data_IF_114569199696
#
_entry.id   IF_114569199696
#
_cell.length_a   1.000
_cell.length_b   1.000
_cell.length_c   1.000
_cell.angle_alpha   90.00
_cell.angle_beta   90.00
_cell.angle_gamma   90.00
#
_symmetry.space_group_name_H-M   'P 1'
#
loop_
_entity.id
_entity.type
_entity.pdbx_description
1 polymer ?
#
# COMPACT_ATOMS: atom_id res chain seq x y z
N UNK A 1 -15.51 14.30 12.73
CA UNK A 1 -15.67 12.48 13.27
C UNK A 1 -15.95 12.14 12.39
N UNK A 2 -15.14 10.66 12.04
CA UNK A 2 -15.24 9.82 10.84
C UNK A 2 -16.43 8.97 10.89
N UNK A 3 -17.53 8.92 10.26
CA UNK A 3 -19.02 8.57 10.15
C UNK A 3 -18.89 7.40 9.38
N UNK A 4 -18.67 6.36 9.90
CA UNK A 4 -19.15 4.94 8.95
C UNK A 4 -20.50 4.86 9.76
N UNK A 5 -21.01 4.30 8.62
CA UNK A 5 -22.64 3.82 9.21
C UNK A 5 -22.20 2.74 9.61
N UNK A 6 -23.40 2.42 10.70
CA UNK A 6 -23.16 1.00 11.33
C UNK A 6 -22.97 -0.76 10.44
N UNK A 7 -23.60 -0.37 9.37
CA UNK A 7 -23.55 -1.49 8.40
C UNK A 7 -22.39 -1.68 8.11
N UNK A 8 -21.42 -0.62 7.61
CA UNK A 8 -20.30 0.07 7.23
C UNK A 8 -19.23 -0.88 8.19
N UNK A 9 -19.56 -0.79 9.69
CA UNK A 9 -18.42 -1.15 10.86
C UNK A 9 -18.82 -2.66 10.74
N UNK A 10 -19.87 -2.96 10.92
CA UNK A 10 -20.49 -4.46 11.22
C UNK A 10 -19.96 -5.11 9.47
N UNK A 11 -19.65 -4.37 8.61
CA UNK A 11 -19.05 -5.22 7.25
C UNK A 11 -17.66 -5.21 7.32
N UNK A 12 -17.09 -4.21 7.91
CA UNK A 12 -15.19 -3.78 8.17
C UNK A 12 -15.80 -4.52 9.13
N UNK A 13 -15.94 -5.00 10.41
CA UNK A 13 -15.73 -6.26 11.34
C UNK A 13 -16.02 -7.33 11.10
N UNK A 14 -16.46 -7.65 10.19
CA UNK A 14 -17.16 -8.75 9.92
C UNK A 14 -16.48 -9.75 9.00
N UNK A 15 -15.43 -10.49 8.71
CA UNK A 15 -14.71 -11.36 8.14
C UNK A 15 -15.71 -12.43 6.95
N UNK A 16 -15.30 -12.38 5.73
CA UNK A 16 -16.36 -13.40 4.95
C UNK A 16 -15.83 -14.69 5.41
N UNK A 17 -14.41 -15.21 5.86
CA UNK A 17 -13.88 -16.65 6.48
C UNK A 17 -13.12 -16.14 7.23
N UNK A 18 -13.44 -17.02 8.35
CA UNK A 18 -12.99 -17.70 9.52
C UNK A 18 -11.35 -18.81 9.38
N UNK A 19 -10.85 -18.65 9.94
CA UNK A 19 -9.02 -19.28 9.75
C UNK A 19 -8.77 -19.72 10.92
N UNK A 20 -9.88 -20.65 11.90
CA UNK A 20 -9.45 -21.02 13.07
C UNK A 20 -8.31 -21.65 13.40
N UNK A 21 -7.53 -23.25 12.19
CA UNK A 21 -6.65 -23.47 12.71
C UNK A 21 -5.35 -22.63 12.25
N UNK A 22 -5.45 -20.81 12.10
CA UNK A 22 -3.88 -20.34 11.44
C UNK A 22 -4.00 -19.88 13.54
N UNK A 23 -2.70 -20.77 14.20
CA UNK A 23 -2.34 -19.98 15.18
C UNK A 23 -1.13 -18.67 15.06
N UNK A 24 -0.57 -18.52 13.71
CA UNK A 24 0.59 -17.81 13.67
C UNK A 24 -0.21 -16.53 12.58
N UNK A 25 0.09 -15.35 12.77
CA UNK A 25 -0.59 -14.43 12.07
C UNK A 25 0.92 -13.21 11.95
N UNK A 26 1.04 -13.21 10.49
CA UNK A 26 2.12 -11.77 10.15
C UNK A 26 1.37 -11.41 8.87
N UNK A 27 1.75 -10.20 8.99
CA UNK A 27 1.08 -9.00 8.59
C UNK A 27 1.96 -7.40 8.48
N UNK A 28 2.99 -7.33 8.01
CA UNK A 28 3.95 -6.47 7.71
C UNK A 28 4.00 -5.57 6.65
N UNK A 29 2.77 -5.67 5.90
CA UNK A 29 2.04 -5.17 4.52
C UNK A 29 1.37 -5.18 4.22
N UNK A 30 0.16 -3.61 4.72
CA UNK A 30 -1.05 -3.70 4.63
C UNK A 30 -1.74 -2.33 5.22
N UNK A 31 -2.84 -1.63 4.39
CA UNK A 31 -3.12 -0.28 4.59
C UNK A 31 -4.38 0.21 5.17
N UNK A 32 -4.08 0.46 6.40
CA UNK A 32 -5.32 1.05 7.41
C UNK A 32 -6.14 2.26 6.24
N UNK A 33 -5.46 3.08 6.23
CA UNK A 33 -6.45 3.83 5.58
C UNK A 33 -7.39 5.09 6.73
N UNK A 34 -8.42 5.25 6.11
CA UNK A 34 -8.85 5.75 7.44
C UNK A 34 -10.24 5.09 7.91
N UNK A 35 -9.95 3.85 8.28
CA UNK A 35 -10.58 2.54 8.96
C UNK A 35 -10.14 3.13 10.31
N UNK A 36 -10.99 2.51 11.24
CA UNK A 36 -10.48 2.82 12.61
C UNK A 36 -9.95 1.79 13.20
N UNK A 37 -8.30 2.07 13.77
CA UNK A 37 -8.04 0.49 14.43
C UNK A 37 -8.50 -0.26 15.30
N UNK A 38 -9.59 0.23 15.88
CA UNK A 38 -10.13 -0.58 16.68
C UNK A 38 -11.41 -1.28 16.21
N UNK A 39 -11.76 -1.61 14.93
CA UNK A 39 -12.41 -2.01 13.67
C UNK A 39 -11.66 -3.13 13.37
N UNK A 40 -10.49 -2.56 12.71
CA UNK A 40 -9.66 -3.93 12.38
C UNK A 40 -9.11 -4.66 13.21
N UNK A 41 -8.75 -4.52 14.77
CA UNK A 41 -8.53 -5.24 15.56
C UNK A 41 -9.83 -6.37 15.53
N UNK A 42 -10.68 -5.99 15.81
CA UNK A 42 -12.24 -6.80 15.43
C UNK A 42 -12.05 -7.67 14.65
N UNK A 43 -12.25 -7.18 13.37
CA UNK A 43 -11.98 -8.13 12.28
C UNK A 43 -10.78 -9.38 12.02
N UNK A 44 -9.32 -8.77 12.99
CA UNK A 44 -8.19 -10.08 12.57
C UNK A 44 -9.05 -10.92 13.90
N UNK A 45 -9.06 -10.07 15.11
CA UNK A 45 -9.63 -11.21 15.89
C UNK A 45 -11.00 -12.05 15.53
N UNK A 46 -11.92 -11.86 14.89
CA UNK A 46 -12.54 -13.00 14.52
C UNK A 46 -12.45 -13.37 13.34
N UNK A 47 -11.47 -13.16 12.38
CA UNK A 47 -10.53 -14.25 11.35
C UNK A 47 -9.69 -15.02 11.74
N UNK A 48 -9.21 -14.99 12.88
CA UNK A 48 -8.46 -15.80 13.71
C UNK A 48 -8.37 -15.85 15.08
N UNK A 49 -9.03 -16.25 15.64
CA UNK A 49 -9.96 -16.17 17.45
C UNK A 49 -8.75 -17.00 17.48
N UNK A 50 -8.45 -18.21 17.64
CA UNK A 50 -7.67 -19.05 18.09
C UNK A 50 -5.87 -18.55 17.77
N UNK A 51 -5.52 -17.52 17.03
CA UNK A 51 -4.05 -17.17 17.08
C UNK A 51 -3.46 -17.30 18.52
N UNK A 52 -2.00 -17.33 18.43
CA UNK A 52 -1.16 -17.35 19.75
C UNK A 52 -0.24 -16.79 19.25
N UNK A 53 0.74 -16.17 18.24
CA UNK A 53 1.78 -15.53 17.88
C UNK A 53 1.14 -14.61 16.54
N UNK A 54 1.57 -13.26 16.88
CA UNK A 54 1.19 -12.36 16.04
C UNK A 54 2.15 -11.52 15.75
N UNK A 55 2.57 -11.05 14.64
CA UNK A 55 3.48 -9.71 14.21
C UNK A 55 2.57 -8.83 13.34
N UNK A 56 1.68 -7.94 13.73
CA UNK A 56 0.61 -7.00 12.55
C UNK A 56 1.43 -5.47 12.88
N UNK A 57 1.89 -4.80 11.56
CA UNK A 57 2.68 -3.87 11.36
C UNK A 57 1.99 -3.12 10.57
N UNK A 58 0.88 -2.03 10.86
CA UNK A 58 0.87 -1.56 9.58
C UNK A 58 1.59 -0.29 8.67
N UNK A 59 1.69 -0.35 7.82
CA UNK A 59 2.13 0.85 6.54
C UNK A 59 1.60 1.38 5.29
N UNK A 60 0.97 2.69 5.81
CA UNK A 60 0.69 3.57 5.50
C UNK A 60 1.45 4.24 4.35
N UNK A 61 0.81 4.95 3.11
CA UNK A 61 1.77 5.56 2.76
C UNK A 61 2.07 7.04 3.11
N UNK A 62 3.78 6.80 3.24
CA UNK A 62 3.99 8.00 4.30
C UNK A 62 3.07 8.22 5.57
N UNK A 63 2.82 7.28 6.33
CA UNK A 63 2.07 8.32 7.41
C UNK A 63 2.48 6.57 8.27
N UNK A 64 3.37 6.98 9.24
CA UNK A 64 3.78 6.40 10.58
C UNK A 64 2.50 5.64 11.20
N UNK A 65 1.68 4.85 11.07
CA UNK A 65 0.81 3.89 11.76
C UNK A 65 0.99 2.60 13.18
N UNK A 66 0.22 2.66 13.71
CA UNK A 66 0.71 1.49 15.17
C UNK A 66 -0.49 0.72 15.24
N UNK A 67 -0.37 -0.38 15.28
CA UNK A 67 -1.38 -1.54 15.59
C UNK A 67 -2.29 -2.04 16.73
N UNK A 68 -1.15 -1.83 17.77
CA UNK A 68 -1.41 -2.07 19.12
C UNK A 68 -0.69 -0.85 20.03
N UNK A 69 0.30 -0.11 19.45
CA UNK A 69 1.17 0.65 20.18
C UNK A 69 2.63 0.13 20.47
N UNK A 70 3.05 -1.08 20.09
CA UNK A 70 4.08 -2.16 20.16
C UNK A 70 5.22 -1.53 18.94
N UNK A 71 4.67 -2.13 17.71
CA UNK A 71 5.28 -1.69 16.95
C UNK A 71 4.17 -0.68 15.71
N UNK A 72 5.31 0.45 14.66
CA UNK A 72 4.52 0.94 14.02
C UNK A 72 5.70 0.68 13.03
N UNK A 73 4.60 1.27 11.77
CA UNK A 73 5.47 0.84 10.27
C UNK A 73 5.00 2.10 9.60
N UNK A 74 5.42 1.93 8.24
CA UNK A 74 5.28 3.08 7.34
C UNK A 74 5.64 2.42 5.40
N UNK A 75 4.83 2.61 4.83
CA UNK A 75 5.49 2.72 3.21
C UNK A 75 5.65 3.87 2.31
N UNK A 76 7.32 3.76 2.54
CA UNK A 76 7.61 5.03 2.19
C UNK A 76 8.29 4.82 0.25
N UNK A 77 7.90 5.77 -0.28
CA UNK A 77 8.37 6.40 -1.40
C UNK A 77 9.60 6.93 -1.44
N UNK A 78 10.73 6.12 -2.24
CA UNK A 78 11.37 6.56 -2.31
C UNK A 78 12.44 7.05 -3.68
N UNK A 79 13.70 7.54 -4.33
CA UNK A 79 14.05 7.67 -5.51
C UNK A 79 15.28 6.35 -5.24
N UNK A 80 15.41 6.01 -6.49
CA UNK A 80 16.72 5.09 -6.58
C UNK A 80 17.37 5.45 -7.78
N UNK A 81 18.24 6.85 -7.75
CA UNK A 81 19.31 6.64 -8.63
C UNK A 81 19.96 5.84 -9.29
N UNK A 82 20.38 4.43 -9.48
CA UNK A 82 21.07 3.89 -10.00
C UNK A 82 20.55 3.48 -10.85
N UNK A 83 18.84 3.58 -10.88
CA UNK A 83 18.20 3.21 -12.00
C UNK A 83 17.13 4.07 -12.93
N UNK A 84 17.33 5.10 -11.87
CA UNK A 84 16.23 6.45 -12.12
C UNK A 84 14.85 6.36 -12.03
N UNK A 85 14.26 5.52 -11.08
CA UNK A 85 12.83 4.49 -10.82
C UNK A 85 12.44 5.29 -9.35
N UNK A 86 10.89 5.45 -9.10
CA UNK A 86 10.39 5.14 -7.61
C UNK A 86 10.61 3.93 -7.12
N UNK A 87 10.92 3.29 -6.15
CA UNK A 87 11.04 2.41 -5.31
C UNK A 87 10.38 2.58 -4.38
N UNK A 88 9.77 1.94 -3.25
CA UNK A 88 9.30 1.38 -2.06
C UNK A 88 9.68 0.68 -1.06
N UNK A 89 10.00 1.36 0.07
CA UNK A 89 10.14 0.70 1.74
C UNK A 89 9.41 0.42 2.25
N UNK A 90 9.43 -0.73 3.37
CA UNK A 90 8.51 -0.54 4.05
C UNK A 90 9.36 -0.90 5.50
N UNK A 91 9.11 0.39 6.02
CA UNK A 91 10.49 0.73 7.40
C UNK A 91 9.53 0.30 8.92
N UNK A 92 9.99 -0.26 9.69
CA UNK A 92 9.29 -0.70 10.69
C UNK A 92 10.33 -0.51 11.89
N UNK A 93 9.34 -0.43 12.95
CA UNK A 93 9.89 0.23 14.39
C UNK A 93 9.61 -0.33 15.66
N UNK A 94 10.12 -0.66 16.75
CA UNK A 94 9.37 -0.11 18.23
C UNK A 94 9.17 1.21 18.11
N UNK A 95 7.71 1.23 18.49
CA UNK A 95 7.04 2.54 18.55
C UNK A 95 7.62 2.99 19.44
N UNK A 96 8.14 3.25 20.41
CA UNK A 96 9.11 4.46 21.38
C UNK A 96 10.12 4.73 20.82
N UNK A 97 11.01 4.43 19.53
CA UNK A 97 12.41 4.61 19.17
C UNK A 97 11.72 5.97 18.14
N UNK A 98 10.72 5.96 17.61
CA UNK A 98 10.15 6.80 16.35
C UNK A 98 9.23 8.02 17.04
N UNK A 99 8.74 8.20 18.11
CA UNK A 99 8.09 8.99 19.08
C UNK A 99 8.87 10.74 19.09
N UNK A 100 9.82 10.38 18.59
CA UNK A 100 10.74 11.95 18.60
C UNK A 100 11.72 12.18 17.15
N UNK A 101 11.33 11.31 16.59
CA UNK A 101 11.77 11.50 15.47
C UNK A 101 11.44 12.08 14.26
N UNK A 102 11.99 13.31 14.64
CA UNK A 102 11.19 14.73 13.79
C UNK A 102 11.99 14.98 12.47
N UNK A 103 13.45 13.95 12.29
CA UNK A 103 13.98 14.29 10.55
C UNK A 103 12.97 13.35 10.09
N UNK A 104 13.22 11.91 10.23
CA UNK A 104 12.38 10.86 9.94
C UNK A 104 10.46 11.37 9.16
N UNK A 105 10.28 12.04 10.44
CA UNK A 105 8.51 12.31 10.48
C UNK A 105 8.55 13.68 9.33
N UNK A 106 9.53 14.36 8.86
CA UNK A 106 9.62 15.88 7.87
C UNK A 106 10.10 15.19 7.04
N UNK A 107 10.81 13.36 7.01
CA UNK A 107 10.74 13.10 5.08
C UNK A 107 9.80 12.57 4.98
N UNK A 108 8.71 12.07 5.67
CA UNK A 108 7.57 11.27 5.81
C UNK A 108 6.43 12.34 4.79
N UNK A 109 6.64 13.67 5.78
CA UNK A 109 5.56 15.02 5.73
C UNK A 109 5.95 15.17 4.22
N UNK A 110 6.94 15.50 4.20
CA UNK A 110 7.39 16.08 2.66
C UNK A 110 6.86 15.16 1.41
N UNK A 111 6.75 13.73 1.94
CA UNK A 111 6.64 12.85 0.39
C UNK A 111 5.30 12.63 0.84
N UNK A 112 5.06 12.91 1.85
CA UNK A 112 3.39 12.35 1.39
C UNK A 112 2.87 14.23 1.45
N UNK A 113 3.38 15.19 1.59
CA UNK A 113 2.59 16.58 0.50
C UNK A 113 2.94 16.63 -0.68
N UNK A 114 3.95 15.93 -1.42
CA UNK A 114 4.09 15.62 -2.94
C UNK A 114 3.53 14.62 -3.62
N UNK A 115 3.08 13.50 -2.51
CA UNK A 115 1.92 12.50 -2.75
C UNK A 115 0.68 13.28 -2.84
N UNK A 116 0.24 14.03 -2.43
CA UNK A 116 -1.26 15.07 -1.94
C UNK A 116 -1.43 15.77 -3.31
N UNK A 117 -0.16 16.40 -3.69
CA UNK A 117 -0.28 17.48 -4.95
C UNK A 117 -0.85 16.72 -6.35
N UNK A 118 -0.34 15.59 -6.38
CA UNK A 118 -0.99 14.32 -7.40
C UNK A 118 -2.41 14.57 -7.65
N UNK A 119 -3.58 14.94 -6.77
CA UNK A 119 -4.63 15.21 -6.54
C UNK A 119 -5.38 16.46 -7.41
N UNK A 120 -4.45 17.63 -7.07
CA UNK A 120 -4.54 18.42 -7.36
C UNK A 120 -4.17 18.61 -8.83
N UNK A 121 -2.92 17.99 -9.39
CA UNK A 121 -2.34 17.88 -10.69
C UNK A 121 -3.69 17.55 -11.58
N UNK A 122 -4.16 16.26 -10.89
CA UNK A 122 -5.15 15.32 -11.90
C UNK A 122 -6.13 16.66 -12.18
N UNK A 123 -6.83 17.04 -10.91
CA UNK A 123 -8.05 18.30 -11.21
C UNK A 123 -7.75 18.65 -12.11
N UNK A 124 -6.54 19.63 -12.18
CA UNK A 124 -6.32 20.99 -12.74
C UNK A 124 -5.82 19.99 -14.66
N UNK A 125 -5.52 18.85 -14.67
CA UNK A 125 -5.71 18.32 -16.05
C UNK A 125 -7.17 18.52 -16.80
N UNK A 126 -7.99 17.60 -15.50
CA UNK A 126 -9.03 17.87 -16.26
C UNK A 126 -9.95 18.74 -16.45
N UNK A 127 -10.08 19.85 -15.75
CA UNK A 127 -11.01 20.96 -15.87
C UNK A 127 -10.08 22.12 -16.90
N UNK A 128 -8.72 22.31 -16.62
CA UNK A 128 -8.04 23.35 -17.66
C UNK A 128 -7.77 23.09 -19.14
N UNK A 129 -8.64 23.54 -19.95
CA UNK A 129 -8.06 23.44 -21.24
C UNK A 129 -6.58 23.82 -21.61
N UNK A 130 -5.62 24.34 -21.16
CA UNK A 130 -4.73 24.18 -21.05
C UNK A 130 -3.85 23.17 -21.55
N UNK A 131 -4.40 21.95 -20.05
CA UNK A 131 -3.69 20.39 -20.29
C UNK A 131 -5.04 19.86 -21.52
N UNK A 132 -5.21 20.10 -22.41
CA UNK A 132 -6.71 19.75 -23.24
C UNK A 132 -5.56 18.52 -23.64
N UNK A 133 -4.43 18.52 -24.56
CA UNK A 133 -3.55 17.73 -25.05
C UNK A 133 -3.31 16.16 -24.54
N UNK A 134 -3.37 16.73 -22.95
CA UNK A 134 -3.54 15.41 -21.89
C UNK A 134 -4.51 14.67 -21.79
N UNK A 135 -5.40 15.40 -21.68
CA UNK A 135 -7.30 14.61 -22.00
C UNK A 135 -6.95 13.79 -23.54
N UNK A 136 -6.88 14.81 -24.15
CA UNK A 136 -7.29 14.94 -25.51
C UNK A 136 -6.01 13.49 -26.38
N UNK A 137 -4.74 13.34 -26.04
CA UNK A 137 -4.48 11.79 -25.78
C UNK A 137 -4.75 10.46 -24.71
N UNK A 138 -5.54 10.66 -23.42
CA UNK A 138 -6.51 9.64 -23.33
C UNK A 138 -8.03 9.42 -23.69
N UNK A 139 -8.69 10.18 -24.28
CA UNK A 139 -9.69 10.13 -25.22
C UNK A 139 -9.56 9.26 -26.16
N UNK A 140 -8.23 10.04 -27.21
CA UNK A 140 -7.91 9.12 -28.40
C UNK A 140 -7.58 7.29 -27.96
N UNK A 141 -6.74 7.09 -26.72
CA UNK A 141 -6.73 5.77 -26.59
C UNK A 141 -7.47 4.86 -26.01
N UNK A 142 -8.35 5.74 -25.42
CA UNK A 142 -9.88 5.09 -24.53
C UNK A 142 -11.18 5.08 -25.62
N UNK A 143 -10.88 5.83 -26.69
CA UNK A 143 -12.18 5.74 -27.74
C UNK A 143 -13.58 6.92 -27.07
N UNK A 144 -13.13 7.46 -26.03
CA UNK A 144 -13.97 8.40 -25.83
C UNK A 144 -14.64 9.70 -26.29
N UNK A 145 -15.71 9.87 -26.60
CA UNK A 145 -16.08 11.21 -27.09
C UNK A 145 -16.16 12.36 -26.40
N UNK A 146 -16.65 13.37 -26.88
CA UNK A 146 -16.71 14.66 -26.31
C UNK A 146 -17.41 14.57 -25.07
N UNK A 147 -18.90 14.05 -25.47
CA UNK A 147 -20.07 13.42 -24.38
C UNK A 147 -19.30 12.99 -22.91
N UNK A 148 -18.24 11.87 -23.02
CA UNK A 148 -17.59 11.59 -21.53
C UNK A 148 -16.80 12.36 -20.92
N UNK A 149 -16.13 13.37 -22.07
CA UNK A 149 -15.02 14.14 -21.94
C UNK A 149 -15.71 15.26 -20.71
N UNK A 150 -16.83 15.86 -21.28
CA UNK A 150 -17.62 17.15 -21.05
C UNK A 150 -18.28 16.61 -19.81
N UNK A 151 -18.84 15.01 -19.26
CA UNK A 151 -19.34 14.07 -18.45
C UNK A 151 -18.43 14.88 -17.38
N UNK A 152 -17.35 14.02 -17.46
CA UNK A 152 -15.68 13.83 -16.54
C UNK A 152 -15.25 15.46 -16.02
N UNK A 153 -14.76 16.17 -16.57
CA UNK A 153 -15.05 17.64 -16.87
C UNK A 153 -16.24 18.06 -15.78
N UNK A 154 -17.31 17.87 -16.05
CA UNK A 154 -18.41 18.59 -15.20
C UNK A 154 -18.31 17.94 -13.87
N UNK A 155 -18.07 16.81 -13.91
CA UNK A 155 -18.16 16.03 -12.37
C UNK A 155 -16.85 16.05 -11.52
N UNK A 156 -15.94 16.38 -12.36
CA UNK A 156 -14.72 17.13 -11.22
C UNK A 156 -14.59 17.76 -11.08
N UNK A 157 -15.30 19.33 -11.26
CA UNK A 157 -15.27 20.41 -11.73
C UNK A 157 -16.25 20.74 -10.25
N UNK A 158 -17.85 19.76 -10.38
CA UNK A 158 -18.00 19.83 -8.83
C UNK A 158 -17.61 19.23 -7.58
N UNK A 159 -16.60 18.30 -8.10
CA UNK A 159 -16.10 17.56 -6.90
C UNK A 159 -14.95 19.07 -6.40
N UNK A 160 -14.49 19.49 -7.13
CA UNK A 160 -12.94 20.42 -6.90
C UNK A 160 -13.72 22.03 -5.65
N UNK A 161 -15.42 22.02 -6.22
CA UNK A 161 -15.66 22.73 -5.50
C UNK A 161 -16.56 22.17 -4.18
N UNK A 162 -16.43 21.13 -4.12
CA UNK A 162 -17.20 20.21 -2.96
C UNK A 162 -15.72 20.36 -2.39
N UNK A 163 -14.49 19.82 -2.19
CA UNK A 163 -13.78 19.85 -2.05
C UNK A 163 -12.84 21.11 -1.25
N UNK A 164 -13.27 22.11 -2.32
CA UNK A 164 -12.62 24.02 -1.78
C UNK A 164 -13.48 24.23 -0.22
N UNK A 165 -14.96 23.67 -0.76
CA UNK A 165 -15.90 23.91 0.54
C UNK A 165 -15.89 23.46 2.24
N UNK A 166 -14.90 22.20 1.83
CA UNK A 166 -14.89 21.39 3.23
C UNK A 166 -13.09 21.08 3.31
N UNK A 167 -12.00 21.50 3.38
CA UNK A 167 -10.97 21.49 3.31
C UNK A 167 -10.54 21.36 4.62
N UNK A 168 -10.98 22.23 5.54
CA UNK A 168 -11.03 22.23 6.98
C UNK A 168 -11.21 21.01 7.49
N UNK A 169 -12.27 20.48 7.22
CA UNK A 169 -12.62 19.34 7.60
C UNK A 169 -12.45 17.89 7.25
N UNK A 170 -11.90 18.48 6.32
CA UNK A 170 -11.77 16.81 5.22
C UNK A 170 -10.00 16.43 5.60
N UNK A 171 -10.15 14.97 6.18
CA UNK A 171 -8.88 14.54 6.50
C UNK A 171 -8.01 14.45 5.29
N UNK A 172 -6.40 15.07 5.48
CA UNK A 172 -5.50 15.24 4.67
C UNK A 172 -5.22 13.98 3.83
N UNK A 173 -5.08 12.82 4.51
CA UNK A 173 -4.96 11.45 3.76
C UNK A 173 -5.95 10.97 3.22
N UNK A 174 -7.24 11.78 3.01
CA UNK A 174 -8.52 11.29 2.14
C UNK A 174 -8.72 12.24 0.64
N UNK A 175 -7.72 13.02 0.75
CA UNK A 175 -7.46 13.46 -0.21
C UNK A 175 -6.32 13.12 -1.36
N UNK A 176 -7.12 12.07 -2.01
CA UNK A 176 -6.28 10.98 -2.99
C UNK A 176 -6.45 10.92 -3.95
N UNK A 177 -5.80 11.05 -5.06
CA UNK A 177 -6.72 10.38 -6.70
C UNK A 177 -7.52 9.61 -6.82
N UNK A 178 -7.73 8.25 -5.32
CA UNK A 178 -8.90 7.57 -5.48
C UNK A 178 -10.28 8.22 -5.10
N UNK A 179 -10.28 9.27 -4.67
CA UNK A 179 -11.43 10.38 -4.59
C UNK A 179 -12.23 10.36 -5.80
N UNK A 180 -11.67 11.14 -6.37
CA UNK A 180 -12.56 11.51 -7.80
C UNK A 180 -12.82 10.03 -8.36
N UNK A 181 -11.88 8.79 -8.64
CA UNK A 181 -12.62 7.46 -9.03
C UNK A 181 -14.30 7.18 -8.04
N UNK A 182 -13.99 7.50 -6.81
CA UNK A 182 -14.92 7.28 -5.89
C UNK A 182 -16.28 7.82 -6.24
N UNK A 183 -16.04 9.55 -6.39
CA UNK A 183 -16.89 10.24 -6.78
C UNK A 183 -17.77 10.31 -7.78
N UNK A 184 -16.88 9.82 -8.84
CA UNK A 184 -17.80 9.03 -10.30
C UNK A 184 -18.48 7.85 -10.35
N UNK A 185 -17.78 7.18 -9.38
CA UNK A 185 -18.31 5.32 -9.22
C UNK A 185 -19.88 5.91 -8.61
N UNK A 186 -19.51 7.11 -7.77
CA UNK A 186 -21.35 6.82 -7.03
C UNK A 186 -22.25 7.58 -7.71
N UNK A 187 -22.00 8.06 -9.14
CA UNK A 187 -22.88 8.62 -9.93
C UNK A 187 -23.42 7.59 -10.63
N UNK A 188 -23.40 6.11 -10.60
CA UNK A 188 -24.27 5.51 -11.31
C UNK A 188 -25.24 5.34 -10.63
N UNK A 189 -26.10 5.74 -9.67
CA UNK A 189 -27.56 6.14 -9.11
C UNK A 189 -28.13 6.91 -9.72
N UNK A 190 -27.65 7.76 -10.89
CA UNK A 190 -27.91 8.89 -11.42
C UNK A 190 -27.61 8.80 -13.03
N UNK A 191 -27.24 8.03 -13.51
CA UNK A 191 -26.61 8.09 -14.36
C UNK A 191 -26.56 6.81 -15.71
N UNK A 192 -26.25 6.63 -16.28
CA UNK A 192 -26.70 5.35 -17.21
C UNK A 192 -24.90 4.51 -16.61
N UNK A 193 -24.86 3.61 -16.53
CA UNK A 193 -24.15 2.40 -16.10
C UNK A 193 -22.76 2.99 -17.51
N UNK A 194 -22.85 2.83 -18.37
CA UNK A 194 -21.86 2.66 -19.48
C UNK A 194 -20.94 4.10 -19.78
N UNK A 195 -22.12 4.87 -19.21
CA UNK A 195 -21.60 6.48 -19.37
C UNK A 195 -20.24 6.78 -18.59
N UNK A 196 -21.14 5.79 -16.80
CA UNK A 196 -19.82 6.23 -16.01
C UNK A 196 -18.82 4.89 -16.30
N UNK A 197 -18.77 4.29 -16.50
CA UNK A 197 -17.89 3.15 -16.94
C UNK A 197 -16.54 3.30 -18.56
N UNK A 198 -17.46 4.51 -19.24
CA UNK A 198 -16.44 4.93 -20.24
C UNK A 198 -15.64 6.33 -19.29
N UNK A 199 -16.23 6.86 -18.46
CA UNK A 199 -15.78 8.29 -17.78
C UNK A 199 -14.55 7.77 -16.59
N UNK A 200 -14.91 6.77 -15.87
CA UNK A 200 -13.80 5.83 -15.11
C UNK A 200 -12.23 5.25 -15.63
N UNK A 201 -12.85 4.84 -17.12
CA UNK A 201 -12.04 4.24 -18.19
C UNK A 201 -11.03 5.55 -18.32
N UNK A 202 -11.74 6.19 -18.85
CA UNK A 202 -11.15 7.68 -19.36
C UNK A 202 -10.34 8.37 -18.12
N UNK A 203 -10.45 8.61 -17.10
CA UNK A 203 -9.94 9.24 -15.99
C UNK A 203 -8.65 7.94 -15.55
N UNK A 204 -8.74 7.07 -15.63
CA UNK A 204 -7.83 5.91 -15.37
C UNK A 204 -6.66 6.01 -16.17
N UNK A 205 -6.74 6.23 -17.65
CA UNK A 205 -6.22 6.77 -18.82
C UNK A 205 -5.19 8.55 -18.58
N UNK A 206 -5.92 9.35 -18.31
CA UNK A 206 -5.99 10.26 -18.12
C UNK A 206 -4.49 10.61 -16.14
N UNK A 207 -5.08 9.97 -15.74
CA UNK A 207 -4.41 9.78 -14.60
C UNK A 207 -2.65 8.89 -15.32
N UNK A 208 -2.66 7.96 -16.05
CA UNK A 208 -1.65 7.17 -16.72
C UNK A 208 -0.49 8.60 -17.00
N UNK A 209 -1.24 9.34 -18.08
CA UNK A 209 -0.54 10.60 -18.74
C UNK A 209 0.05 11.44 -17.91
N UNK A 210 -0.66 11.85 -17.00
CA UNK A 210 -0.33 12.86 -15.44
C UNK A 210 0.99 12.60 -15.01
N UNK A 211 0.89 10.79 -14.52
CA UNK A 211 1.48 10.36 -13.67
C UNK A 211 3.27 10.27 -14.55
N UNK A 212 3.34 10.24 -15.82
CA UNK A 212 4.38 10.36 -16.98
C UNK A 212 5.20 11.64 -16.31
N UNK A 213 4.42 12.40 -16.12
CA UNK A 213 5.03 14.10 -15.59
C UNK A 213 5.67 14.62 -14.21
N UNK A 214 5.63 13.45 -13.58
CA UNK A 214 5.56 13.56 -12.10
C UNK A 214 7.34 13.64 -11.82
N UNK A 215 8.34 14.88 -11.30
CA UNK A 215 8.80 14.46 -10.93
C UNK A 215 9.96 13.44 -9.92
N UNK A 216 10.86 12.62 -10.10
CA UNK A 216 11.40 11.82 -9.23
C UNK A 216 12.37 12.53 -8.09
N UNK A 217 12.33 13.66 -8.38
CA UNK A 217 13.59 14.73 -7.76
C UNK A 217 13.00 14.62 -6.02
N UNK A 218 11.61 14.75 -6.01
CA UNK A 218 10.73 15.38 -4.95
C UNK A 218 10.88 13.35 -4.09
N UNK A 219 11.57 12.44 -4.23
CA UNK A 219 11.66 11.68 -3.40
C UNK A 219 13.22 11.60 -2.84
N UNK A 220 13.02 11.63 -1.52
CA UNK A 220 14.36 10.90 -0.70
C UNK A 220 15.20 9.73 -1.22
N UNK A 221 16.44 9.86 -1.69
CA UNK A 221 16.87 8.97 -2.32
C UNK A 221 16.78 7.25 -1.26
N UNK A 222 16.89 6.82 -1.81
CA UNK A 222 16.65 5.15 -1.35
C UNK A 222 17.41 4.79 -0.25
N UNK A 223 18.89 5.15 -0.45
CA UNK A 223 20.01 5.24 0.83
C UNK A 223 19.81 6.45 1.78
N UNK A 224 19.15 7.22 2.10
CA UNK A 224 19.25 8.02 2.73
C UNK A 224 17.53 7.85 3.57
N UNK A 225 16.86 7.02 3.04
CA UNK A 225 15.77 6.64 3.60
C UNK A 225 16.34 5.64 4.82
N UNK A 226 17.41 4.62 4.14
CA UNK A 226 18.03 3.61 4.64
C UNK A 226 18.44 3.90 6.05
N UNK A 227 19.01 4.72 5.96
CA UNK A 227 20.72 5.99 6.77
C UNK A 227 19.30 5.92 8.06
N UNK A 228 18.64 6.94 7.71
CA UNK A 228 17.86 7.13 8.63
C UNK A 228 16.74 6.33 9.46
N UNK A 229 16.13 5.04 8.87
CA UNK A 229 15.60 4.34 9.46
C UNK A 229 16.66 3.21 10.03
N UNK A 230 17.98 2.97 9.77
CA UNK A 230 18.62 2.22 10.47
C UNK A 230 19.21 2.90 11.75
N UNK A 231 19.70 4.32 11.91
CA UNK A 231 19.42 5.59 13.05
C UNK A 231 18.96 5.24 14.05
N UNK A 232 17.44 5.03 13.65
CA UNK A 232 16.41 4.52 14.56
C UNK A 232 15.94 3.61 15.15
N UNK A 233 16.98 2.57 14.64
CA UNK A 233 16.95 0.76 15.14
C UNK A 233 15.90 0.67 14.19
N UNK A 234 15.13 0.99 12.95
CA UNK A 234 14.39 0.34 12.36
C UNK A 234 14.26 -0.74 11.43
N UNK A 235 13.82 -1.87 11.35
CA UNK A 235 14.11 -2.92 10.19
C UNK A 235 13.56 -2.70 8.99
N UNK A 236 14.09 -2.77 7.60
CA UNK A 236 13.09 -2.28 6.14
C UNK A 236 13.30 -3.57 5.22
N UNK A 237 12.74 -3.70 4.70
CA UNK A 237 11.14 -4.86 4.00
C UNK A 237 11.21 -4.34 2.60
N UNK A 238 11.85 -4.71 1.34
CA UNK A 238 11.79 -4.57 0.38
C UNK A 238 9.88 -5.30 -0.05
N UNK A 239 8.84 -4.25 -0.44
CA UNK A 239 7.54 -4.60 -0.91
C UNK A 239 7.68 -5.38 -2.42
N UNK A 240 6.48 -6.03 -2.52
CA UNK A 240 6.34 -6.50 -3.96
C UNK A 240 7.22 -6.48 -5.07
N UNK A 241 8.23 -6.66 -5.10
CA UNK A 241 9.82 -6.42 -5.88
C UNK A 241 9.73 -6.92 -6.79
N UNK A 242 8.71 -7.06 -7.82
CA UNK A 242 8.58 -7.63 -8.88
C UNK A 242 7.82 -5.89 -9.76
N UNK A 243 7.68 -5.46 -9.24
CA UNK A 243 6.98 -4.10 -9.53
C UNK A 243 8.32 -2.67 -9.83
N UNK A 244 9.53 -3.22 -9.08
CA UNK A 244 10.73 -2.55 -8.38
C UNK A 244 11.92 -3.06 -8.87
N UNK A 245 11.59 -4.22 -9.74
CA UNK A 245 12.70 -5.30 -9.65
C UNK A 245 13.94 -5.00 -10.17
N UNK A 246 15.00 -3.88 -10.18
CA UNK A 246 16.47 -3.75 -10.17
C UNK A 246 16.32 -3.40 -9.07
N UNK A 247 15.74 -3.20 -7.94
CA UNK A 247 15.72 -2.90 -6.19
C UNK A 247 16.51 -4.03 -5.94
N UNK A 248 16.28 -5.30 -6.51
CA UNK A 248 17.11 -6.76 -5.78
C UNK A 248 18.17 -6.39 -6.03
N UNK A 249 18.68 -5.96 -7.01
CA UNK A 249 20.43 -5.80 -7.67
C UNK A 249 21.15 -4.90 -7.12
N UNK A 250 20.41 -3.94 -6.12
CA UNK A 250 21.01 -2.71 -5.68
C UNK A 250 21.95 -2.91 -4.44
N UNK A 251 21.91 -3.69 -3.51
CA UNK A 251 22.84 -4.68 -2.31
C UNK A 251 22.60 -3.78 -1.86
N UNK A 252 21.06 -3.17 -1.17
CA UNK A 252 20.39 -2.59 -0.06
C UNK A 252 20.58 -3.09 1.14
N UNK A 253 21.30 -2.48 2.06
CA UNK A 253 21.15 -2.79 3.32
C UNK A 253 19.40 -3.05 4.05
N UNK A 254 18.66 -4.11 3.68
CA UNK A 254 17.58 -4.33 4.22
C UNK A 254 17.51 -6.13 5.17
N UNK A 255 16.83 -5.78 6.05
CA UNK A 255 16.13 -7.02 6.91
C UNK A 255 15.10 -8.27 5.90
N UNK A 256 14.58 -7.94 4.93
CA UNK A 256 13.77 -9.24 4.37
C UNK A 256 12.87 -8.63 2.91
N UNK A 257 12.60 -9.39 2.34
CA UNK A 257 12.43 -9.16 0.92
C UNK A 257 10.91 -10.10 0.94
N UNK A 258 9.95 -8.90 0.56
CA UNK A 258 8.51 -10.00 -0.10
C UNK A 258 8.46 -11.10 -1.13
N UNK A 259 8.63 -12.04 -1.00
CA UNK A 259 8.82 -13.10 -1.85
C UNK A 259 7.86 -13.07 -2.56
N UNK A 260 6.57 -12.74 -2.07
CA UNK A 260 5.14 -12.99 -2.61
C UNK A 260 4.22 -11.67 -2.30
N UNK A 261 3.37 -11.15 -2.95
CA UNK A 261 2.21 -10.72 -2.65
C UNK A 261 1.42 -10.21 -3.71
N UNK A 262 -0.09 -10.19 -3.36
CA UNK A 262 -1.60 -10.78 -4.13
C UNK A 262 -1.23 -10.22 -5.34
N UNK A 263 -0.40 -8.55 -5.73
CA UNK A 263 -0.20 -8.07 -7.23
C UNK A 263 1.64 -8.88 -8.17
N UNK A 264 1.86 -9.76 -7.38
CA UNK A 264 2.99 -10.14 -7.39
C UNK A 264 3.78 -11.49 -6.61
N UNK A 265 3.12 -12.30 -7.47
CA UNK A 265 2.90 -13.83 -7.37
C UNK A 265 3.86 -14.85 -8.01
N UNK A 266 4.35 -14.11 -9.31
CA UNK A 266 4.83 -14.50 -10.99
C UNK A 266 5.90 -15.73 -10.75
N UNK A 267 7.18 -14.95 -9.59
CA UNK A 267 8.18 -15.07 -8.97
C UNK A 267 8.67 -15.82 -7.92
N UNK A 268 7.64 -16.16 -7.29
CA UNK A 268 7.65 -15.90 -5.65
C UNK A 268 8.39 -17.52 -5.59
N UNK A 269 8.69 -18.59 -6.29
CA UNK A 269 9.45 -19.51 -5.92
C UNK A 269 11.27 -19.21 -6.40
N UNK A 270 11.19 -18.52 -7.18
CA UNK A 270 12.84 -17.92 -7.74
C UNK A 270 13.01 -16.78 -6.70
N UNK A 271 12.11 -16.50 -5.98
CA UNK A 271 12.73 -15.22 -5.03
C UNK A 271 13.12 -15.78 -3.66
N UNK A 272 12.35 -16.78 -3.31
CA UNK A 272 12.68 -17.68 -2.40
C UNK A 272 13.72 -18.28 -2.81
N UNK A 273 13.94 -19.03 -3.41
CA UNK A 273 15.53 -19.64 -4.26
C UNK A 273 16.85 -17.88 -4.04
N UNK A 274 16.38 -17.31 -4.69
CA UNK A 274 17.38 -16.03 -4.67
C UNK A 274 17.87 -15.69 -2.96
N UNK A 275 17.06 -15.62 -2.63
CA UNK A 275 16.88 -15.12 -0.82
C UNK A 275 17.58 -16.19 -0.27
N UNK A 276 17.50 -17.42 -0.29
CA UNK A 276 17.80 -18.23 0.14
C UNK A 276 19.43 -18.63 -0.31
N UNK A 277 19.82 -19.07 -1.69
CA UNK A 277 21.03 -18.61 -2.06
C UNK A 277 22.00 -17.69 -1.26
N UNK A 278 21.53 -16.40 -1.09
CA UNK A 278 22.43 -15.22 -0.98
C UNK A 278 22.70 -15.36 0.42
N UNK A 279 22.04 -15.98 1.49
CA UNK A 279 21.77 -15.85 2.58
C UNK A 279 23.32 -17.14 3.05
N UNK A 280 23.39 -18.41 1.88
CA UNK A 280 24.39 -19.26 2.19
C UNK A 280 25.69 -18.71 1.67
N UNK A 281 25.84 -17.67 0.95
CA UNK A 281 26.30 -17.31 0.18
C UNK A 281 27.34 -16.17 1.29
N UNK A 282 26.32 -15.30 2.14
CA UNK A 282 26.75 -14.23 3.05
C UNK A 282 27.40 -14.30 3.91
N UNK A 283 28.92 -13.57 4.13
CA UNK A 283 30.20 -13.74 4.78
C UNK A 283 29.41 -14.01 6.66
N UNK A 284 30.18 -15.09 7.01
CA UNK A 284 29.83 -16.14 8.22
C UNK A 284 29.89 -14.37 9.42
N UNK A 285 28.72 -14.04 10.19
CA UNK A 285 28.24 -13.21 10.68
C UNK A 285 26.90 -12.32 10.69
N UNK A 286 26.96 -12.26 8.90
CA UNK A 286 26.17 -11.52 8.35
C UNK A 286 24.79 -12.17 8.70
N UNK A 287 23.66 -11.00 9.30
CA UNK A 287 22.40 -11.18 9.57
C UNK A 287 21.65 -11.75 8.30
N UNK A 288 20.96 -12.62 8.33
CA UNK A 288 19.99 -13.39 7.03
C UNK A 288 18.77 -12.48 6.20
N UNK A 289 18.39 -12.22 5.55
CA UNK A 289 17.86 -11.70 4.59
C UNK A 289 16.27 -12.26 4.94
N UNK A 290 15.57 -11.72 5.74
CA UNK A 290 13.73 -12.19 6.14
C UNK A 290 13.23 -12.77 4.61
N UNK A 291 12.42 -13.83 4.65
CA UNK A 291 11.60 -14.09 3.27
C UNK A 291 9.87 -13.63 4.13
N UNK A 292 9.35 -12.79 3.55
CA UNK A 292 8.44 -12.08 3.74
C UNK A 292 7.02 -12.80 2.54
N UNK A 293 6.03 -12.63 3.15
CA UNK A 293 4.80 -12.45 2.20
C UNK A 293 4.33 -11.34 2.47
N UNK A 294 3.95 -10.26 1.52
CA UNK A 294 2.71 -9.19 1.71
C UNK A 294 1.08 -9.51 1.81
N UNK A 295 0.47 -9.23 2.38
CA UNK A 295 -0.88 -9.11 2.01
C UNK A 295 -1.56 -8.07 1.21
N UNK A 296 -0.91 -6.59 1.40
CA UNK A 296 -1.09 -5.78 0.76
C UNK A 296 -2.66 -5.39 0.51
N UNK A 297 -3.40 -5.31 1.64
CA UNK A 297 -4.26 -5.07 2.29
C UNK A 297 -4.82 -3.65 2.04
N UNK A 298 -5.83 -3.09 1.37
CA UNK A 298 -6.46 -2.00 1.95
C UNK A 298 -7.89 -1.70 2.35
N UNK A 299 -7.78 -1.18 3.74
CA UNK A 299 -9.21 -2.00 4.14
C UNK A 299 -10.33 -0.73 3.86
N UNK A 300 -9.83 0.31 3.21
CA UNK A 300 -11.05 1.38 2.43
C UNK A 300 -11.95 0.10 1.23
N UNK A 301 -11.45 -0.44 0.72
CA UNK A 301 -11.26 -1.62 -0.40
C UNK A 301 -12.81 -2.28 -0.02
N UNK A 302 -13.13 -2.45 1.49
CA UNK A 302 -14.23 -3.04 1.95
C UNK A 302 -15.36 -2.42 2.51
N UNK A 303 -15.18 -1.00 2.02
CA UNK A 303 -16.19 0.37 2.40
C UNK A 303 -17.39 0.33 1.53
N UNK A 304 -16.76 0.01 0.66
CA UNK A 304 -18.68 0.34 0.11
C UNK A 304 -19.13 -1.09 -0.04
N UNK A 305 -20.48 -1.20 -0.90
CA UNK A 305 -21.22 -2.69 -1.07
C UNK A 305 -20.81 -3.18 -1.75
N UNK A 306 -20.72 -4.96 -1.86
CA UNK A 306 -19.94 -5.71 -2.26
C UNK A 306 -20.19 -5.70 -3.64
N UNK A 307 -21.08 -4.94 -4.28
CA UNK A 307 -21.25 -4.95 -5.63
C UNK A 307 -20.76 -3.69 -6.27
N UNK A 308 -20.09 -2.72 -5.54
CA UNK A 308 -19.10 -1.81 -5.91
C UNK A 308 -17.51 -1.89 -5.76
N UNK A 309 -17.18 -3.26 -5.02
CA UNK A 309 -16.01 -3.56 -4.22
C UNK A 309 -15.00 -3.95 -6.09
N UNK A 310 -13.95 -3.74 -5.37
CA UNK A 310 -13.02 -4.35 -6.56
C UNK A 310 -12.87 -5.71 -6.27
N UNK A 311 -13.40 -6.47 -6.19
CA UNK A 311 -13.07 -8.25 -5.78
C UNK A 311 -11.87 -8.49 -5.58
N UNK A 312 -11.11 -8.33 -6.14
CA UNK A 312 -9.42 -8.99 -6.20
C UNK A 312 -8.75 -7.96 -4.97
N UNK A 313 -9.46 -6.97 -5.00
CA UNK A 313 -8.28 -5.75 -3.51
C UNK A 313 -9.07 -6.05 -2.50
N UNK A 314 -10.97 -5.92 -2.70
CA UNK A 314 -11.35 -6.55 -1.36
C UNK A 314 -11.49 -7.81 -0.99
N UNK A 315 -11.02 -8.73 -1.27
CA UNK A 315 -10.72 -9.98 -1.08
C UNK A 315 -9.79 -10.41 -0.53
N UNK A 316 -8.61 -9.74 -0.09
CA UNK A 316 -7.20 -9.21 0.47
C UNK A 316 -7.66 -9.45 2.27
N UNK A 317 -6.49 -10.05 2.74
CA UNK A 317 -6.86 -9.92 4.72
C UNK A 317 -5.74 -9.83 5.15
N UNK A 318 -5.44 -8.99 6.08
CA UNK A 318 -4.58 -8.72 7.04
C UNK A 318 -3.86 -9.97 7.39
N UNK A 319 -2.67 -10.43 7.36
CA UNK A 319 -2.24 -11.55 7.90
C UNK A 319 -2.43 -13.02 7.31
N UNK A 320 -3.60 -13.07 6.33
CA UNK A 320 -3.62 -14.23 5.56
C UNK A 320 -2.98 -15.26 4.84
N UNK A 321 -2.38 -14.18 3.88
CA UNK A 321 -1.37 -14.56 3.25
C UNK A 321 -1.18 -15.95 2.40
N UNK A 322 -2.24 -16.13 1.55
CA UNK A 322 -2.27 -17.82 1.58
C UNK A 322 -1.10 -18.95 0.61
N UNK A 323 -0.02 -17.85 0.27
CA UNK A 323 1.10 -18.48 0.08
C UNK A 323 2.16 -19.40 0.92
N UNK A 324 1.28 -19.01 2.58
CA UNK A 324 2.66 -19.62 3.68
C UNK A 324 1.81 -21.05 3.34
N UNK A 325 0.67 -21.23 3.04
CA UNK A 325 -0.49 -22.76 3.33
C UNK A 325 -0.53 -23.47 1.98
N UNK A 326 0.13 -22.75 0.60
CA UNK A 326 0.46 -23.30 -0.48
C UNK A 326 1.23 -24.41 -0.26
N UNK A 327 0.59 -25.78 -1.23
CA UNK A 327 2.20 -26.89 -0.87
C UNK A 327 3.72 -27.19 -1.81
N UNK A 328 2.91 -26.18 -2.69
CA UNK A 328 4.66 -26.18 -3.74
C UNK A 328 5.49 -24.68 -3.44
N UNK A 329 4.84 -23.83 -3.10
CA UNK A 329 5.75 -23.14 -2.23
C UNK A 329 6.55 -23.06 -0.21
N UNK A 330 5.41 -23.84 0.25
CA UNK A 330 5.61 -24.80 1.32
C UNK A 330 6.98 -25.55 0.91
N UNK A 331 7.19 -25.83 -0.12
CA UNK A 331 8.28 -26.92 0.08
C UNK A 331 9.92 -26.29 -0.11
N UNK A 332 9.63 -24.99 -0.82
CA UNK A 332 10.63 -24.21 -1.40
C UNK A 332 10.81 -23.80 0.21
N UNK A 333 9.84 -23.38 0.87
CA UNK A 333 10.30 -22.45 2.15
C UNK A 333 11.02 -23.58 3.34
N UNK A 334 10.30 -24.76 3.12
CA UNK A 334 11.21 -25.83 4.32
C UNK A 334 12.67 -25.80 3.72
N UNK A 335 13.22 -25.52 2.60
CA UNK A 335 14.44 -26.00 1.94
C UNK A 335 15.26 -24.53 2.68
N UNK A 336 14.21 -22.97 2.71
CA UNK A 336 14.97 -22.12 2.94
C UNK A 336 14.83 -22.00 4.39
N UNK A 337 14.65 -23.35 5.21
CA UNK A 337 14.15 -23.13 6.80
C UNK A 337 13.86 -22.16 7.34
N UNK A 338 12.30 -22.00 6.07
CA UNK A 338 11.56 -20.54 6.78
C UNK A 338 10.08 -20.85 6.95
N UNK A 339 9.73 -19.91 7.95
CA UNK A 339 8.10 -20.55 8.50
C UNK A 339 8.03 -19.60 9.03
N UNK A 340 6.44 -18.79 8.69
CA UNK A 340 6.01 -17.79 9.85
C UNK A 340 6.49 -17.43 10.93
N UNK A 341 6.45 -18.54 11.54
CA UNK A 341 6.86 -18.35 13.10
C UNK A 341 8.21 -17.86 13.12
N UNK A 342 9.03 -18.70 12.67
CA UNK A 342 10.16 -18.13 12.69
C UNK A 342 10.46 -16.53 12.24
N UNK A 343 10.15 -16.10 10.84
CA UNK A 343 9.86 -14.77 10.40
C UNK A 343 9.10 -13.98 11.72
N UNK A 344 7.73 -14.03 12.10
CA UNK A 344 7.46 -13.26 13.46
C UNK A 344 8.52 -12.85 14.42
N UNK A 345 9.26 -14.12 15.08
CA UNK A 345 10.40 -14.27 15.79
C UNK A 345 11.29 -13.71 15.85
N UNK A 346 12.03 -13.84 14.52
CA UNK A 346 13.18 -13.32 14.49
C UNK A 346 13.64 -11.33 14.15
N UNK A 347 11.90 -11.71 13.28
CA UNK A 347 11.86 -9.84 13.10
C UNK A 347 11.66 -9.05 14.14
N UNK A 348 10.61 -9.63 15.18
CA UNK A 348 10.54 -8.73 16.54
C UNK A 348 11.43 -8.80 17.03
N UNK A 349 12.27 -9.61 17.13
CA UNK A 349 14.15 -9.74 17.82
C UNK A 349 14.91 -8.48 17.25
N UNK A 350 14.84 -8.56 16.04
CA UNK A 350 15.65 -7.49 15.41
C UNK A 350 14.80 -6.25 15.62
N UNK A 351 13.93 -5.99 15.88
CA UNK A 351 12.99 -4.44 15.88
C UNK A 351 13.17 -3.91 17.26
N UNK A 352 13.40 -5.33 18.61
CA UNK A 352 13.46 -4.55 20.05
C UNK A 352 14.57 -4.37 20.16
N UNK A 353 15.62 -5.22 19.41
CA UNK A 353 17.37 -5.63 19.68
C UNK A 353 17.77 -5.22 18.41
N UNK A 354 17.79 -4.04 17.96
CA UNK A 354 18.17 -3.50 16.99
C UNK A 354 19.58 -3.66 16.75
#
# INVERSE_FOLDING_TARGET
>A
RRELTEDQITRLGTPPRVYANQDAVLAVHWHPEFVPMDIIRWRVNAMFPNKRDELIIPTNHNVLDSYDGVFSGVEIDCYAASFRRKVQFLAHFHSPRVQEASVFKQMLEYTFRYRHSQLWELIETIMNPDHGHKVDEAAKKTGANAEVVDFLRTHTTKLSALIARHEDDTPRDMLRNKLIKLYIDTLRDHFPANLVDRALYLLGEIKRVVKRTFSLEYFYEAHEVIEEVRGLGGGIVIPHPEQFWPVLLAGYDVDGIEVWNPQSQKFTHFLIDVVHRENRERARGGRPVLIFMGDDTHLSEKVPTPARQDGPKASREIGLQPAWDDLDIRKTLIVANCDRRTVISEYRARLLNP
#
